data_IF_655578998386
#
_entry.id   IF_655578998386
#
_cell.length_a   1.000
_cell.length_b   1.000
_cell.length_c   1.000
_cell.angle_alpha   90.00
_cell.angle_beta   90.00
_cell.angle_gamma   90.00
#
_symmetry.space_group_name_H-M   'P 1'
#
loop_
_entity.id
_entity.type
_entity.pdbx_description
1 polymer ?
#
# COMPACT_ATOMS: atom_id res chain seq x y z
N UNK A 1 -23.12 -22.91 15.34
CA UNK A 1 -23.55 -21.97 14.60
C UNK A 1 -22.85 -21.31 13.73
N UNK A 2 -23.29 -21.42 11.99
CA UNK A 2 -22.27 -20.60 11.36
C UNK A 2 -22.72 -18.87 11.60
N UNK A 3 -21.72 -18.31 10.40
CA UNK A 3 -21.93 -16.79 10.39
C UNK A 3 -21.36 -16.13 9.22
N UNK A 4 -22.20 -15.40 8.64
CA UNK A 4 -22.08 -14.98 7.46
C UNK A 4 -21.71 -13.69 7.28
N UNK A 5 -20.71 -12.52 7.03
CA UNK A 5 -20.52 -11.52 6.43
C UNK A 5 -22.27 -11.30 5.47
N UNK A 6 -22.55 -10.24 5.80
CA UNK A 6 -23.71 -9.55 4.47
C UNK A 6 -23.29 -8.43 4.01
N UNK A 7 -22.94 -8.59 2.81
CA UNK A 7 -22.76 -7.44 1.92
C UNK A 7 -23.70 -6.66 0.72
N UNK A 8 -23.58 -5.94 0.57
CA UNK A 8 -24.32 -5.62 -0.82
C UNK A 8 -23.19 -6.40 -2.40
N UNK A 9 -24.55 -6.72 -3.10
CA UNK A 9 -24.02 -7.62 -4.03
C UNK A 9 -23.37 -6.90 -5.46
N UNK A 10 -22.63 -6.35 -5.48
CA UNK A 10 -22.16 -5.48 -6.40
C UNK A 10 -21.36 -6.36 -7.88
N UNK A 11 -21.50 -7.71 -7.95
CA UNK A 11 -22.04 -8.28 -9.46
C UNK A 11 -23.25 -7.75 -10.01
N UNK A 12 -24.36 -7.11 -9.95
CA UNK A 12 -25.27 -6.58 -10.44
C UNK A 12 -25.35 -5.75 -11.05
N UNK A 13 -25.35 -5.80 -12.43
CA UNK A 13 -24.48 -4.56 -13.65
C UNK A 13 -25.79 -3.80 -13.20
N UNK A 14 -25.37 -2.50 -12.90
CA UNK A 14 -26.52 -1.08 -13.44
C UNK A 14 -27.34 -1.14 -12.20
N UNK A 15 -26.90 -1.83 -10.97
CA UNK A 15 -27.72 -1.51 -9.92
C UNK A 15 -28.03 -0.15 -9.27
N UNK A 16 -28.89 0.33 -8.31
CA UNK A 16 -28.96 1.58 -7.82
C UNK A 16 -27.77 1.79 -7.17
N UNK A 17 -27.21 2.82 -6.82
CA UNK A 17 -26.39 3.06 -5.45
C UNK A 17 -27.06 4.58 -4.34
N UNK A 18 -27.52 3.92 -3.51
CA UNK A 18 -28.20 5.02 -2.28
C UNK A 18 -26.82 6.39 -1.99
N UNK A 19 -27.01 7.14 -2.29
CA UNK A 19 -26.27 7.96 -0.89
C UNK A 19 -26.63 8.30 0.58
N UNK A 20 -26.02 9.22 0.82
CA UNK A 20 -26.14 9.53 2.23
C UNK A 20 -26.81 9.77 3.11
N UNK A 21 -27.37 9.44 4.05
CA UNK A 21 -28.89 9.87 4.80
C UNK A 21 -28.56 11.40 5.18
N UNK A 22 -29.96 12.30 4.53
CA UNK A 22 -29.91 13.46 4.85
C UNK A 22 -31.32 13.97 5.55
N UNK A 23 -31.18 14.96 6.43
CA UNK A 23 -32.39 15.60 6.95
C UNK A 23 -33.40 15.68 6.06
N UNK A 24 -34.55 15.93 7.08
CA UNK A 24 -35.61 16.00 6.06
C UNK A 24 -35.74 17.25 4.94
N UNK A 25 -34.61 18.09 5.29
CA UNK A 25 -34.81 19.55 4.06
C UNK A 25 -33.36 19.24 3.21
N UNK A 26 -33.01 17.52 3.15
CA UNK A 26 -31.99 17.39 1.93
C UNK A 26 -30.52 17.85 2.91
N UNK A 27 -30.50 18.47 4.13
CA UNK A 27 -29.08 18.18 4.65
C UNK A 27 -28.23 17.16 4.56
N UNK A 28 -27.15 17.29 5.00
CA UNK A 28 -26.13 15.93 5.45
C UNK A 28 -26.24 16.44 7.12
N UNK A 29 -26.11 14.81 7.36
CA UNK A 29 -26.56 15.31 9.08
C UNK A 29 -25.26 14.94 9.65
N UNK A 30 -24.49 15.65 10.76
CA UNK A 30 -23.82 15.49 11.53
C UNK A 30 -22.77 14.39 11.40
N UNK A 31 -23.01 13.49 11.65
CA UNK A 31 -22.82 12.24 12.04
C UNK A 31 -22.93 10.90 11.32
N UNK A 32 -22.56 10.61 9.97
CA UNK A 32 -23.47 9.16 9.03
C UNK A 32 -22.46 8.11 9.15
N UNK A 33 -21.49 8.06 9.93
CA UNK A 33 -20.94 6.95 10.58
C UNK A 33 -21.79 5.97 11.68
N UNK A 34 -22.56 7.25 12.71
CA UNK A 34 -23.66 6.42 13.77
C UNK A 34 -23.90 5.35 13.26
N UNK A 35 -24.77 4.39 12.43
CA UNK A 35 -25.33 4.11 11.67
C UNK A 35 -24.62 2.74 11.69
N UNK A 36 -23.58 2.16 11.18
CA UNK A 36 -22.20 1.39 11.37
C UNK A 36 -21.46 1.13 12.42
N UNK A 37 -21.80 1.85 13.96
CA UNK A 37 -20.99 2.26 15.15
C UNK A 37 -21.39 0.36 15.91
N UNK A 38 -22.53 0.14 15.65
CA UNK A 38 -22.75 -1.13 16.42
C UNK A 38 -23.84 -0.84 17.96
N UNK A 39 -24.31 0.24 17.78
CA UNK A 39 -25.12 0.90 19.30
C UNK A 39 -26.65 1.44 18.55
N UNK A 40 -27.30 1.01 19.18
CA UNK A 40 -28.74 2.21 19.21
C UNK A 40 -28.36 3.49 18.74
N UNK A 41 -29.02 4.09 17.90
CA UNK A 41 -29.35 5.14 17.06
C UNK A 41 -30.09 5.89 17.47
N UNK A 42 -29.82 7.52 17.92
CA UNK A 42 -30.90 8.45 18.57
C UNK A 42 -31.23 9.47 17.33
N UNK A 43 -32.63 8.80 16.28
CA UNK A 43 -33.11 10.07 15.59
C UNK A 43 -34.25 10.79 15.76
N UNK A 44 -34.15 11.93 15.58
CA UNK A 44 -35.22 12.77 16.11
C UNK A 44 -35.93 13.64 14.81
N UNK A 45 -35.88 12.67 13.66
CA UNK A 45 -36.27 13.21 12.59
C UNK A 45 -36.79 12.27 11.52
N UNK A 46 -37.40 12.41 10.57
CA UNK A 46 -37.78 11.61 9.69
C UNK A 46 -36.83 11.94 8.25
N UNK A 47 -36.00 10.71 8.29
CA UNK A 47 -34.40 11.07 7.38
C UNK A 47 -34.64 10.41 5.81
N UNK A 48 -34.19 10.74 4.70
CA UNK A 48 -34.14 11.06 3.26
C UNK A 48 -32.98 10.27 2.78
N UNK A 49 -33.33 9.17 2.38
CA UNK A 49 -31.66 8.44 1.22
C UNK A 49 -32.34 9.28 -0.21
N UNK A 50 -31.22 10.03 -0.33
CA UNK A 50 -30.86 10.40 -2.22
C UNK A 50 -30.58 9.17 -2.78
N UNK A 51 -31.16 9.41 -4.34
CA UNK A 51 -30.30 7.97 -5.10
C UNK A 51 -28.68 8.77 -5.61
N UNK A 52 -27.90 8.39 -5.57
CA UNK A 52 -26.45 8.65 -6.12
C UNK A 52 -26.49 8.54 -7.70
N UNK A 53 -26.47 7.41 -7.44
CA UNK A 53 -26.75 6.39 -8.67
C UNK A 53 -28.02 5.79 -9.07
N UNK A 54 -28.73 6.49 -9.82
CA UNK A 54 -29.97 5.21 -10.16
C UNK A 54 -29.43 4.52 -10.96
N UNK A 55 -30.57 3.20 -10.82
CA UNK A 55 -30.44 1.82 -11.30
C UNK A 55 -31.48 1.07 -11.05
N UNK A 56 -31.31 -0.49 -11.27
CA UNK A 56 -31.87 -1.56 -10.66
C UNK A 56 -32.11 -1.24 -8.93
N UNK A 57 -33.45 -1.29 -8.68
CA UNK A 57 -33.71 -0.98 -7.58
C UNK A 57 -33.70 -2.69 -6.89
N UNK A 58 -33.22 -2.60 -5.47
CA UNK A 58 -32.80 -3.45 -4.45
C UNK A 58 -32.79 -3.67 -3.43
N UNK A 59 -33.59 -4.77 -2.61
CA UNK A 59 -33.92 -5.02 -1.44
C UNK A 59 -33.44 -4.61 -0.50
N UNK A 60 -31.69 -4.48 -0.88
CA UNK A 60 -30.56 -4.57 0.39
C UNK A 60 -29.87 -3.67 -0.83
N UNK A 61 -29.13 -2.83 0.04
CA UNK A 61 -28.13 -1.56 -0.42
C UNK A 61 -27.37 -1.58 1.04
N UNK A 62 -26.23 -0.67 0.76
CA UNK A 62 -24.85 -0.03 1.02
C UNK A 62 -25.23 1.21 0.64
N UNK A 63 -24.80 2.41 1.55
CA UNK A 63 -24.32 3.89 1.05
C UNK A 63 -23.42 3.55 0.73
N UNK A 64 -22.73 4.73 0.05
CA UNK A 64 -21.25 4.93 -0.52
C UNK A 64 -20.30 4.62 0.86
N UNK A 65 -20.45 6.41 1.85
CA UNK A 65 -19.88 6.65 2.94
C UNK A 65 -20.22 5.81 3.98
N UNK A 66 -19.66 5.70 5.21
CA UNK A 66 -20.68 5.26 6.30
C UNK A 66 -21.01 3.74 6.24
N UNK A 67 -21.22 3.22 4.58
CA UNK A 67 -21.96 1.76 4.18
C UNK A 67 -23.11 1.59 5.18
N UNK A 68 -24.15 2.49 5.14
CA UNK A 68 -25.01 1.99 6.29
C UNK A 68 -25.91 1.52 5.27
N UNK A 69 -26.75 0.33 6.46
CA UNK A 69 -27.72 -0.73 5.07
C UNK A 69 -28.77 0.18 5.35
N UNK A 70 -29.24 -0.41 3.86
CA UNK A 70 -30.52 0.49 3.47
C UNK A 70 -31.20 -0.79 3.32
N UNK A 71 -32.35 -1.05 3.50
CA UNK A 71 -32.95 -2.39 3.27
C UNK A 71 -34.18 -1.48 3.29
N UNK A 72 -35.10 -2.68 2.20
CA UNK A 72 -36.75 -2.64 1.91
C UNK A 72 -37.48 -3.47 3.19
N UNK A 73 -38.86 -3.20 3.31
CA UNK A 73 -39.25 -4.27 4.37
C UNK A 73 -39.81 -5.89 4.01
N UNK A 74 -39.21 -6.07 2.60
CA UNK A 74 -39.11 -7.39 2.91
C UNK A 74 -37.78 -7.47 3.57
N UNK A 75 -36.64 -7.34 3.26
CA UNK A 75 -35.71 -7.47 4.32
C UNK A 75 -36.08 -7.37 5.98
N UNK A 76 -36.08 -5.52 6.39
CA UNK A 76 -36.47 -5.51 7.61
C UNK A 76 -37.54 -6.45 8.13
N UNK A 77 -38.36 -7.21 7.23
CA UNK A 77 -39.53 -8.01 8.22
C UNK A 77 -38.92 -9.04 8.98
N UNK A 78 -37.64 -9.80 8.23
CA UNK A 78 -37.02 -11.27 8.27
C UNK A 78 -36.05 -10.78 9.63
N UNK A 79 -35.38 -9.37 9.65
CA UNK A 79 -34.57 -9.09 10.67
C UNK A 79 -35.74 -9.08 11.83
N UNK A 80 -36.97 -8.09 12.06
CA UNK A 80 -37.76 -7.80 13.10
C UNK A 80 -38.43 -8.98 13.33
N UNK A 81 -38.79 -10.14 12.64
CA UNK A 81 -38.93 -11.59 12.94
C UNK A 81 -37.64 -12.45 14.30
N UNK A 82 -36.74 -12.00 13.39
CA UNK A 82 -35.54 -13.53 14.05
C UNK A 82 -34.31 -12.93 14.95
N UNK A 83 -34.51 -11.38 15.13
CA UNK A 83 -33.28 -10.44 15.86
C UNK A 83 -33.91 -9.49 15.87
N UNK A 84 -34.74 -9.19 16.52
CA UNK A 84 -35.23 -7.64 17.09
C UNK A 84 -34.66 -7.34 18.01
N UNK A 85 -33.79 -7.92 19.28
CA UNK A 85 -33.28 -7.64 20.21
C UNK A 85 -31.96 -7.17 19.39
N UNK A 86 -31.64 -7.35 18.37
CA UNK A 86 -30.02 -7.59 17.57
C UNK A 86 -30.28 -6.01 16.71
N UNK A 87 -31.14 -5.19 16.32
CA UNK A 87 -31.22 -4.59 15.47
C UNK A 87 -32.17 -3.50 16.07
N UNK A 88 -32.09 -2.13 15.62
CA UNK A 88 -32.85 -0.78 14.93
C UNK A 88 -32.94 -0.72 13.31
N UNK A 89 -34.48 -0.84 13.27
CA UNK A 89 -35.00 -0.45 12.18
C UNK A 89 -35.61 1.35 12.48
N UNK A 90 -35.09 1.71 11.35
CA UNK A 90 -35.11 3.27 11.19
C UNK A 90 -35.98 3.87 9.72
N UNK A 91 -37.19 4.02 10.16
CA UNK A 91 -38.07 4.17 8.85
C UNK A 91 -37.27 5.21 7.78
N UNK A 92 -37.05 5.58 7.01
CA UNK A 92 -36.92 6.61 5.67
C UNK A 92 -37.50 6.42 4.56
N UNK A 93 -37.42 7.82 3.98
CA UNK A 93 -38.02 7.48 2.77
C UNK A 93 -36.68 8.03 1.76
N UNK A 94 -37.05 6.64 0.52
CA UNK A 94 -35.83 6.72 -0.30
C UNK A 94 -36.64 7.23 -1.66
N UNK A 95 -35.76 8.27 -2.06
CA UNK A 95 -35.86 9.32 -3.56
C UNK A 95 -36.21 8.31 -4.24
N UNK A 96 -37.41 8.84 -5.28
CA UNK A 96 -38.20 7.99 -6.54
C UNK A 96 -38.83 6.65 -6.01
N UNK A 97 -38.62 6.22 -4.72
CA UNK A 97 -39.54 4.97 -4.18
C UNK A 97 -40.72 5.26 -3.28
N UNK A 98 -41.74 4.51 -3.71
CA UNK A 98 -42.96 4.70 -3.06
C UNK A 98 -43.09 3.30 -1.70
N UNK A 99 -42.15 2.54 -1.47
CA UNK A 99 -42.10 1.41 -0.80
C UNK A 99 -41.58 2.07 0.36
N UNK A 100 -41.81 1.03 1.42
CA UNK A 100 -41.25 1.22 2.88
C UNK A 100 -40.08 0.99 2.93
N UNK A 101 -38.63 1.69 3.27
CA UNK A 101 -37.36 1.45 3.49
C UNK A 101 -37.29 2.02 4.86
N UNK A 102 -36.28 1.15 5.27
CA UNK A 102 -35.46 1.58 6.63
C UNK A 102 -33.62 1.33 6.30
N UNK A 103 -33.37 2.31 7.35
CA UNK A 103 -31.99 2.09 7.93
C UNK A 103 -31.81 0.58 8.58
N UNK A 104 -30.86 -0.68 8.47
CA UNK A 104 -30.92 -1.26 9.47
C UNK A 104 -29.57 -0.72 10.42
N UNK A 105 -29.71 -1.12 11.53
CA UNK A 105 -29.07 -0.76 12.24
C UNK A 105 -28.84 -1.94 13.47
N UNK A 106 -27.35 -2.24 13.52
CA UNK A 106 -27.14 -3.78 14.26
C UNK A 106 -26.71 -2.84 15.48
N UNK A 107 -27.33 -3.52 16.84
CA UNK A 107 -27.02 -2.71 18.10
C UNK A 107 -26.01 -3.32 18.70
N UNK A 108 -25.47 -4.45 18.57
CA UNK A 108 -24.56 -5.05 19.27
C UNK A 108 -22.84 -4.91 17.81
N UNK A 109 -21.87 -4.50 19.53
CA UNK A 109 -19.97 -4.89 18.90
C UNK A 109 -19.83 -5.59 19.35
N UNK A 110 -18.99 -6.76 18.78
CA UNK A 110 -19.01 -8.28 19.71
C UNK A 110 -17.25 -7.79 19.34
N UNK A 111 -16.20 -8.39 20.24
CA UNK A 111 -14.91 -8.29 19.96
C UNK A 111 -14.51 -10.11 19.64
N UNK A 112 -15.01 -10.46 18.46
CA UNK A 112 -14.70 -11.80 18.07
C UNK A 112 -14.03 -11.98 16.92
N UNK A 113 -13.25 -11.19 16.47
CA UNK A 113 -12.17 -11.50 15.19
C UNK A 113 -11.16 -12.45 15.94
N UNK A 114 -11.24 -13.28 15.12
CA UNK A 114 -9.84 -14.63 15.00
C UNK A 114 -8.85 -13.66 13.64
N UNK A 115 -7.87 -13.54 14.76
CA UNK A 115 -6.39 -13.03 14.07
C UNK A 115 -5.80 -13.64 13.71
N UNK A 116 -5.56 -15.37 14.29
CA UNK A 116 -4.79 -16.68 13.94
C UNK A 116 -5.81 -17.03 12.91
N UNK A 117 -7.02 -17.11 12.51
CA UNK A 117 -7.52 -17.79 11.51
C UNK A 117 -7.65 -16.64 10.22
N UNK A 118 -7.73 -15.50 10.33
CA UNK A 118 -7.90 -14.30 9.47
C UNK A 118 -6.44 -14.15 8.77
N UNK A 119 -6.98 -14.27 7.51
CA UNK A 119 -5.68 -14.52 6.55
C UNK A 119 -4.70 -13.37 6.67
N UNK A 120 -4.97 -11.85 6.78
CA UNK A 120 -4.11 -10.77 7.22
C UNK A 120 -4.79 -9.99 8.29
N UNK A 121 -4.30 -9.80 9.34
CA UNK A 121 -4.93 -8.62 10.36
C UNK A 121 -3.57 -7.18 10.53
N UNK A 122 -4.09 -6.32 10.17
CA UNK A 122 -3.06 -5.03 10.27
C UNK A 122 -3.86 -3.90 11.99
N UNK A 123 -2.71 -3.62 12.59
CA UNK A 123 -3.40 -2.92 13.47
C UNK A 123 -2.72 -1.24 12.99
N UNK A 124 -3.43 -0.35 13.12
CA UNK A 124 -2.78 0.74 13.92
C UNK A 124 -1.87 0.57 14.72
N UNK A 125 -0.75 1.47 14.27
CA UNK A 125 0.32 1.34 15.44
C UNK A 125 0.80 3.09 15.55
N UNK A 126 1.63 3.43 16.63
CA UNK A 126 1.70 4.79 17.10
C UNK A 126 1.81 5.24 16.17
N UNK A 127 3.04 4.55 15.19
CA UNK A 127 4.01 5.63 14.20
C UNK A 127 3.32 6.05 13.30
N UNK A 128 1.74 5.42 13.12
CA UNK A 128 0.85 5.39 11.96
C UNK A 128 0.39 7.14 12.26
N UNK A 129 0.83 8.38 13.01
CA UNK A 129 0.14 9.34 13.57
C UNK A 129 -1.43 9.35 14.15
N UNK A 130 -1.83 8.25 13.92
CA UNK A 130 -3.35 8.37 14.17
C UNK A 130 -3.47 7.65 15.81
N UNK A 131 -3.36 8.63 16.57
CA UNK A 131 -3.68 8.12 18.11
C UNK A 131 -4.98 7.64 18.78
N UNK A 132 -5.83 8.16 17.89
CA UNK A 132 -7.32 7.72 18.36
C UNK A 132 -7.66 6.05 17.96
N UNK A 133 -7.00 5.68 16.60
CA UNK A 133 -7.44 4.48 16.28
C UNK A 133 -6.18 3.67 16.22
N UNK A 134 -5.07 4.04 17.14
CA UNK A 134 -4.25 3.03 17.34
C UNK A 134 -4.56 1.44 18.35
N UNK A 135 -4.29 0.58 18.67
CA UNK A 135 -4.45 -0.56 18.64
C UNK A 135 -6.27 -0.99 18.49
N UNK A 136 -6.25 -0.54 17.17
CA UNK A 136 -7.39 -0.89 16.96
C UNK A 136 -7.23 -1.33 15.03
N UNK A 137 -8.45 -2.13 14.55
CA UNK A 137 -7.72 -2.60 13.19
C UNK A 137 -7.78 -1.79 12.43
N UNK A 138 -6.45 -2.10 11.34
CA UNK A 138 -6.24 -1.01 10.12
C UNK A 138 -6.67 -1.77 9.36
N UNK A 139 -6.76 -3.44 9.17
CA UNK A 139 -7.05 -4.18 7.91
C UNK A 139 -7.17 -5.39 8.43
N UNK A 140 -8.36 -5.78 8.00
CA UNK A 140 -8.54 -7.89 7.78
C UNK A 140 -9.13 -8.24 6.83
N UNK A 141 -7.95 -8.99 6.55
CA UNK A 141 -7.95 -9.58 5.17
C UNK A 141 -8.56 -11.16 5.73
N UNK A 142 -9.31 -12.03 4.62
CA UNK A 142 -9.78 -12.97 5.05
C UNK A 142 -10.61 -13.06 6.26
N UNK A 143 -11.63 -12.54 6.55
CA UNK A 143 -11.57 -12.34 7.95
C UNK A 143 -12.30 -13.44 8.46
N UNK A 144 -12.33 -14.04 9.46
CA UNK A 144 -12.60 -15.05 9.98
C UNK A 144 -12.94 -14.75 11.75
N UNK A 145 -14.42 -15.17 12.57
CA UNK A 145 -14.55 -14.87 13.78
C UNK A 145 -14.36 -16.36 14.78
N UNK A 146 -14.13 -16.20 16.13
CA UNK A 146 -14.45 -17.56 16.80
C UNK A 146 -15.74 -17.23 17.35
N UNK A 147 -16.46 -18.12 17.04
CA UNK A 147 -17.83 -18.16 17.18
C UNK A 147 -18.22 -18.60 19.15
N UNK A 148 -16.85 -18.83 19.67
CA UNK A 148 -17.07 -19.06 21.27
C UNK A 148 -17.29 -17.50 21.73
N UNK A 149 -16.93 -16.59 21.04
CA UNK A 149 -17.20 -15.14 21.78
C UNK A 149 -18.23 -14.68 21.25
N UNK A 150 -18.96 -15.05 20.52
CA UNK A 150 -20.29 -14.29 20.01
C UNK A 150 -21.79 -14.54 20.98
N UNK A 151 -21.23 -15.85 21.54
CA UNK A 151 -22.84 -16.10 22.62
C UNK A 151 -24.33 -16.67 21.48
N UNK A 152 -25.33 -15.76 21.65
CA UNK A 152 -26.54 -15.38 21.89
C UNK A 152 -26.79 -14.72 20.22
N UNK A 153 -26.13 -13.91 19.81
CA UNK A 153 -26.10 -12.75 19.25
C UNK A 153 -26.16 -13.48 17.75
N UNK A 154 -27.35 -12.99 16.78
CA UNK A 154 -27.96 -13.44 15.73
C UNK A 154 -27.39 -12.19 14.60
N UNK A 155 -27.32 -10.49 15.13
CA UNK A 155 -26.48 -9.79 14.34
C UNK A 155 -25.89 -9.24 15.03
N UNK A 156 -25.07 -8.84 14.31
CA UNK A 156 -23.37 -7.44 15.26
C UNK A 156 -22.61 -7.24 14.34
N UNK A 157 -21.83 -6.32 14.97
CA UNK A 157 -20.43 -5.66 13.99
C UNK A 157 -19.37 -6.18 14.87
N UNK A 158 -18.80 -6.50 14.44
CA UNK A 158 -17.06 -6.71 15.34
C UNK A 158 -16.50 -5.66 15.69
N UNK A 159 -15.93 -5.81 16.77
CA UNK A 159 -15.44 -4.64 17.70
C UNK A 159 -14.34 -4.12 17.09
N UNK A 160 -13.89 -3.00 16.75
CA UNK A 160 -12.61 -2.64 16.08
C UNK A 160 -12.84 -2.37 14.46
N UNK A 161 -13.45 -3.65 13.69
CA UNK A 161 -13.72 -3.63 12.17
C UNK A 161 -15.57 -3.31 11.94
N UNK A 162 -15.78 -2.56 12.20
CA UNK A 162 -17.79 -1.81 12.12
C UNK A 162 -17.86 -1.84 10.78
N UNK A 163 -17.21 -1.54 9.65
CA UNK A 163 -17.60 -1.70 8.44
C UNK A 163 -18.38 -3.10 8.22
N UNK A 164 -17.63 -4.14 8.68
CA UNK A 164 -18.57 -5.38 8.04
C UNK A 164 -19.96 -5.24 9.50
N UNK A 165 -21.28 -5.90 8.92
CA UNK A 165 -22.29 -6.55 9.32
C UNK A 165 -22.14 -8.24 9.22
N UNK A 166 -22.66 -8.75 10.39
CA UNK A 166 -22.40 -10.05 10.45
C UNK A 166 -23.99 -10.90 10.93
N UNK A 167 -24.32 -12.12 10.09
CA UNK A 167 -25.37 -12.64 10.56
C UNK A 167 -25.19 -13.68 10.72
N UNK A 168 -26.25 -14.40 11.44
CA UNK A 168 -26.29 -15.64 11.96
C UNK A 168 -26.80 -16.68 10.76
N UNK A 169 -26.74 -17.86 10.48
CA UNK A 169 -27.27 -18.86 9.16
C UNK A 169 -28.16 -18.62 8.90
N UNK A 170 -29.67 -18.75 10.52
CA UNK A 170 -30.85 -18.62 10.32
C UNK A 170 -31.50 -17.06 9.88
N UNK A 171 -30.52 -15.99 9.85
CA UNK A 171 -30.98 -14.68 9.29
C UNK A 171 -30.79 -14.91 7.78
N UNK A 172 -29.34 -15.36 7.31
CA UNK A 172 -29.32 -15.50 5.86
C UNK A 172 -30.30 -16.50 5.04
N UNK A 173 -30.68 -17.97 5.62
CA UNK A 173 -31.29 -18.59 5.24
C UNK A 173 -32.83 -17.83 5.03
N UNK A 174 -32.98 -17.46 5.94
CA UNK A 174 -34.42 -16.69 6.10
C UNK A 174 -34.26 -15.48 4.58
N UNK A 175 -33.31 -14.36 4.65
CA UNK A 175 -33.04 -14.05 3.65
C UNK A 175 -33.10 -14.11 2.36
N UNK A 176 -32.42 -15.11 1.52
CA UNK A 176 -32.51 -16.16 1.05
C UNK A 176 -33.80 -16.94 0.00
N UNK A 177 -34.24 -17.08 1.51
CA UNK A 177 -35.82 -17.81 1.03
C UNK A 177 -36.94 -16.70 0.88
N UNK A 178 -36.61 -15.40 1.24
CA UNK A 178 -37.57 -14.62 1.27
C UNK A 178 -37.78 -13.74 -0.40
N UNK A 179 -36.70 -14.22 -0.84
CA UNK A 179 -36.61 -13.93 -2.85
C UNK A 179 -35.95 -12.22 -2.51
N UNK A 180 -35.31 -11.72 -1.59
CA UNK A 180 -35.19 -10.49 -1.71
C UNK A 180 -33.42 -9.92 -2.12
N UNK A 181 -33.43 -8.60 -3.20
CA UNK A 181 -32.67 -8.93 -3.59
C UNK A 181 -31.25 -7.86 -3.45
N UNK A 182 -30.12 -7.80 -3.75
CA UNK A 182 -28.81 -7.23 -3.88
C UNK A 182 -28.22 -7.19 -2.71
N UNK A 183 -28.21 -8.74 -1.96
CA UNK A 183 -27.07 -9.24 -0.69
C UNK A 183 -26.50 -10.61 -1.44
N UNK A 184 -25.17 -10.65 -0.96
CA UNK A 184 -24.25 -12.00 -1.07
C UNK A 184 -23.87 -11.86 0.43
N UNK A 185 -23.17 -13.07 0.68
CA UNK A 185 -23.16 -13.64 1.99
C UNK A 185 -21.38 -14.02 1.83
N UNK A 186 -20.80 -14.12 2.45
CA UNK A 186 -19.36 -14.34 2.93
C UNK A 186 -19.72 -14.97 4.20
N UNK A 187 -18.93 -16.36 4.18
CA UNK A 187 -19.06 -17.40 5.94
C UNK A 187 -17.69 -16.97 5.91
N UNK A 188 -18.18 -16.37 7.46
CA UNK A 188 -16.93 -16.09 8.43
C UNK A 188 -16.67 -16.96 9.58
N UNK A 189 -17.55 -18.15 9.35
CA UNK A 189 -16.98 -19.06 10.19
C UNK A 189 -16.26 -20.17 9.57
N UNK A 190 -15.57 -20.88 10.33
CA UNK A 190 -14.50 -22.31 9.71
C UNK A 190 -13.45 -21.99 9.58
N UNK A 191 -13.08 -23.18 8.71
CA UNK A 191 -11.73 -22.80 8.61
C UNK A 191 -11.06 -21.95 7.25
N UNK A 192 -10.21 -21.26 7.26
CA UNK A 192 -9.86 -20.11 6.07
C UNK A 192 -9.16 -21.01 5.02
N UNK A 193 -9.50 -20.36 4.27
CA UNK A 193 -8.65 -20.84 2.39
C UNK A 193 -7.76 -21.02 2.62
N UNK A 194 -7.21 -19.96 2.95
CA UNK A 194 -5.46 -20.20 3.83
C UNK A 194 -5.17 -21.47 4.89
N UNK A 195 -4.26 -22.04 4.27
CA UNK A 195 -3.72 -22.84 5.32
C UNK A 195 -2.72 -22.35 6.73
N UNK A 196 -2.76 -23.13 7.41
CA UNK A 196 -2.14 -22.74 8.53
C UNK A 196 -0.55 -22.13 8.32
N UNK A 197 0.21 -23.13 7.58
CA UNK A 197 1.63 -23.42 6.97
C UNK A 197 1.58 -21.61 5.92
N UNK A 198 0.35 -21.66 5.16
CA UNK A 198 0.48 -20.10 4.87
C UNK A 198 0.10 -19.03 5.36
N UNK A 199 -0.57 -18.96 6.40
CA UNK A 199 -0.38 -17.67 7.25
C UNK A 199 0.38 -17.93 8.15
N UNK A 200 1.64 -18.62 8.47
CA UNK A 200 2.68 -18.59 9.68
C UNK A 200 3.66 -18.49 8.26
N UNK A 201 3.90 -18.48 7.20
CA UNK A 201 4.75 -18.07 5.87
C UNK A 201 4.69 -16.48 6.14
N UNK A 202 3.26 -16.02 5.81
CA UNK A 202 3.39 -14.62 5.78
C UNK A 202 3.66 -13.98 6.56
N UNK A 203 3.24 -14.42 7.74
CA UNK A 203 3.90 -13.71 9.19
C UNK A 203 4.97 -13.87 9.06
N UNK A 204 5.88 -14.63 8.88
CA UNK A 204 7.16 -14.04 8.79
C UNK A 204 7.75 -13.12 7.87
N UNK A 205 7.36 -13.38 6.73
CA UNK A 205 7.93 -12.49 5.21
C UNK A 205 7.54 -10.63 5.98
N UNK A 206 5.95 -10.91 6.51
CA UNK A 206 5.86 -9.26 7.56
C UNK A 206 6.99 -9.16 8.20
N UNK A 207 7.31 -9.57 8.88
CA UNK A 207 8.56 -9.51 9.82
C UNK A 207 9.50 -9.25 9.64
N UNK A 208 10.09 -9.78 8.59
CA UNK A 208 11.13 -9.74 7.75
C UNK A 208 11.03 -8.22 7.11
N UNK A 209 10.11 -8.00 6.21
CA UNK A 209 9.63 -6.63 5.87
C UNK A 209 9.75 -5.67 6.80
N UNK A 210 9.13 -5.69 7.61
CA UNK A 210 8.76 -4.88 8.82
C UNK A 210 9.89 -4.22 9.23
N UNK A 211 11.21 -5.35 9.30
CA UNK A 211 12.35 -4.82 9.86
C UNK A 211 13.26 -4.35 9.15
N UNK A 212 13.49 -4.89 7.50
CA UNK A 212 14.12 -4.12 6.67
C UNK A 212 13.89 -2.71 6.39
N UNK A 213 12.38 -2.39 5.86
CA UNK A 213 12.08 -1.51 5.74
C UNK A 213 12.19 -0.01 6.96
N UNK A 214 11.80 -0.47 7.83
CA UNK A 214 12.10 0.27 9.34
C UNK A 214 13.64 0.34 9.55
N UNK A 215 14.71 0.09 9.36
CA UNK A 215 16.11 0.58 9.64
C UNK A 215 16.77 1.38 8.45
N UNK A 216 16.08 0.80 7.05
CA UNK A 216 16.87 1.59 6.00
C UNK A 216 15.72 2.92 5.69
N UNK A 217 14.46 2.91 6.32
CA UNK A 217 14.02 4.54 6.20
C UNK A 217 14.38 5.16 7.48
N UNK A 218 14.69 4.52 8.47
CA UNK A 218 15.82 5.42 9.85
C UNK A 218 17.31 6.15 8.78
N UNK A 219 17.67 5.02 7.98
CA UNK A 219 19.05 5.35 7.40
C UNK A 219 18.59 6.67 6.15
N UNK A 220 17.86 6.25 5.59
CA UNK A 220 17.22 7.74 4.93
C UNK A 220 17.37 9.29 5.51
N UNK A 221 16.42 8.83 6.37
CA UNK A 221 16.33 9.98 7.16
C UNK A 221 17.45 10.69 7.95
N UNK A 222 18.75 10.08 7.76
CA UNK A 222 19.78 10.90 8.52
C UNK A 222 20.65 11.38 6.96
N UNK A 223 20.21 11.38 6.06
CA UNK A 223 20.66 11.51 4.70
C UNK A 223 19.72 13.24 3.70
N UNK A 224 18.76 13.30 4.84
CA UNK A 224 17.81 14.43 4.52
C UNK A 224 16.90 13.96 4.50
N UNK A 225 15.75 15.59 4.03
CA UNK A 225 14.50 14.60 3.84
C UNK A 225 13.83 14.09 3.17
N UNK A 226 12.58 13.48 3.42
CA UNK A 226 12.15 12.23 2.57
C UNK A 226 11.28 12.64 2.05
N UNK A 227 11.03 12.56 0.73
CA UNK A 227 9.68 12.91 -0.12
C UNK A 227 9.03 11.69 0.32
N UNK A 228 7.28 12.19 0.75
CA UNK A 228 6.21 11.38 1.10
C UNK A 228 6.02 10.02 0.02
N UNK A 229 6.66 11.34 -1.31
CA UNK A 229 6.41 9.74 -2.81
C UNK A 229 7.27 9.54 -3.50
N UNK A 230 7.14 7.89 -3.53
CA UNK A 230 7.92 7.17 -4.15
C UNK A 230 7.54 6.53 -5.10
N UNK A 231 8.91 6.40 -6.48
CA UNK A 231 8.44 5.53 -7.40
C UNK A 231 8.30 4.05 -7.42
N UNK A 232 7.60 3.36 -7.76
CA UNK A 232 7.23 1.90 -7.72
C UNK A 232 7.22 1.40 -9.50
N UNK A 233 7.50 0.27 -10.32
CA UNK A 233 7.67 0.07 -11.87
C UNK A 233 5.83 -0.40 -11.73
N UNK A 234 5.64 0.03 -13.23
CA UNK A 234 3.91 -0.73 -13.66
C UNK A 234 4.06 -1.91 -13.65
N UNK A 235 4.95 -2.33 -13.71
CA UNK A 235 5.25 -4.23 -13.65
C UNK A 235 5.61 -4.88 -12.00
N UNK A 236 4.87 -4.96 -11.37
CA UNK A 236 5.30 -5.39 -10.22
C UNK A 236 5.91 -7.26 -9.69
N UNK A 237 6.32 -7.00 -9.07
CA UNK A 237 6.88 -8.86 -9.00
C UNK A 237 8.60 -9.27 -9.68
N UNK A 238 9.35 -7.61 -9.96
CA UNK A 238 11.13 -8.06 -10.90
C UNK A 238 11.72 -8.81 -9.67
N UNK A 239 12.66 -9.07 -10.43
CA UNK A 239 13.48 -9.78 -9.64
C UNK A 239 14.71 -9.14 -8.65
N UNK A 240 14.14 -8.03 -7.83
CA UNK A 240 14.66 -7.90 -7.02
C UNK A 240 14.28 -8.81 -5.25
N UNK A 241 15.53 -9.18 -4.05
CA UNK A 241 15.37 -9.74 -2.99
C UNK A 241 13.73 -10.22 -2.50
N UNK A 242 13.09 -9.20 -2.37
CA UNK A 242 11.65 -8.85 -1.74
C UNK A 242 10.43 -8.77 -2.88
N UNK A 243 11.16 -8.98 -4.22
CA UNK A 243 10.33 -8.35 -5.15
C UNK A 243 9.41 -7.10 -5.05
N UNK A 244 10.22 -6.16 -3.79
CA UNK A 244 9.89 -4.89 -3.94
C UNK A 244 10.91 -3.66 -4.38
N UNK A 245 10.50 -3.47 -5.44
CA UNK A 245 10.88 -1.90 -6.42
C UNK A 245 10.45 -0.69 -6.10
N UNK A 246 11.23 0.06 -5.14
CA UNK A 246 11.16 1.31 -4.85
C UNK A 246 12.42 2.11 -5.13
N UNK A 247 11.95 3.71 -5.35
CA UNK A 247 12.89 4.34 -5.72
C UNK A 247 12.43 5.56 -5.04
N UNK A 248 13.07 5.89 -4.15
CA UNK A 248 12.94 7.12 -3.05
C UNK A 248 13.57 8.42 -3.04
N UNK A 249 13.35 9.73 -3.06
CA UNK A 249 13.72 10.78 -3.26
C UNK A 249 14.28 11.25 -1.79
N UNK A 250 14.97 12.24 -1.72
CA UNK A 250 15.60 12.91 -0.15
C UNK A 250 16.16 14.40 -0.89
N UNK A 251 15.72 15.04 -0.09
CA UNK A 251 15.90 16.14 -0.42
C UNK A 251 17.19 16.98 0.68
N UNK A 252 17.94 17.19 -0.33
CA UNK A 252 19.46 17.26 0.49
C UNK A 252 19.56 19.04 0.66
N UNK A 253 20.34 19.69 1.83
CA UNK A 253 21.13 21.28 1.31
C UNK A 253 21.88 21.61 0.24
N UNK A 254 21.54 22.66 0.08
CA UNK A 254 22.36 23.22 -0.83
C UNK A 254 21.08 23.06 -2.51
N UNK A 255 19.73 22.36 -1.87
CA UNK A 255 18.61 22.76 -3.28
C UNK A 255 19.08 21.29 -4.07
N UNK A 256 19.99 20.33 -3.61
CA UNK A 256 20.39 18.99 -4.18
C UNK A 256 19.48 17.84 -3.83
N UNK A 257 19.02 16.87 -4.81
CA UNK A 257 18.29 15.82 -5.03
C UNK A 257 18.91 14.44 -4.73
N UNK A 258 18.70 13.79 -3.87
CA UNK A 258 19.42 12.31 -3.78
C UNK A 258 18.21 11.20 -4.01
N UNK A 259 18.36 10.49 -5.22
CA UNK A 259 17.93 9.25 -6.03
C UNK A 259 18.38 8.18 -5.18
N UNK A 260 17.47 7.10 -3.94
CA UNK A 260 18.39 5.78 -3.85
C UNK A 260 17.27 4.65 -4.53
N UNK A 261 17.45 3.75 -4.28
CA UNK A 261 16.93 2.28 -4.45
C UNK A 261 16.80 2.02 -3.26
N UNK A 262 15.67 1.54 -2.74
CA UNK A 262 14.84 1.15 -1.67
C UNK A 262 14.92 -0.40 -1.39
N UNK A 263 15.23 -1.12 -2.08
CA UNK A 263 15.12 -3.20 -1.96
C UNK A 263 15.98 -3.68 -2.31
N UNK A 264 17.05 -3.43 -3.28
CA UNK A 264 18.28 -4.37 -3.44
C UNK A 264 18.80 -4.74 -2.24
N UNK A 265 18.90 -4.53 -0.96
CA UNK A 265 19.36 -4.84 0.29
C UNK A 265 18.26 -5.32 1.05
N UNK A 266 17.08 -6.24 0.19
CA UNK A 266 16.10 -6.54 1.19
C UNK A 266 16.44 -8.33 1.22
N UNK A 267 15.46 -9.08 2.06
CA UNK A 267 16.04 -10.27 2.37
C UNK A 267 15.48 -10.95 1.08
N UNK A 268 15.53 -12.54 0.74
CA UNK A 268 15.43 -13.04 -0.64
C UNK A 268 13.87 -13.53 0.18
N UNK A 269 12.88 -13.30 -0.48
CA UNK A 269 11.34 -13.71 -0.49
C UNK A 269 11.47 -15.46 -0.45
N UNK A 270 12.09 -16.34 -1.23
CA UNK A 270 12.15 -17.11 -1.51
C UNK A 270 13.09 -18.30 -0.27
N UNK A 271 13.89 -17.20 0.31
CA UNK A 271 14.81 -17.82 1.91
C UNK A 271 13.78 -17.82 2.97
N UNK A 272 13.29 -16.78 3.06
CA UNK A 272 12.45 -16.87 4.19
C UNK A 272 12.72 -16.49 5.60
N UNK A 273 14.39 -15.87 5.33
CA UNK A 273 15.22 -15.82 6.38
C UNK A 273 15.74 -14.45 6.33
N UNK A 274 16.34 -13.60 7.66
CA UNK A 274 17.26 -12.55 7.66
C UNK A 274 18.37 -12.47 6.63
N UNK A 275 18.57 -11.17 5.48
CA UNK A 275 19.81 -10.94 4.79
C UNK A 275 19.82 -9.70 4.77
N UNK A 276 20.88 -9.32 3.73
CA UNK A 276 20.89 -8.01 3.43
C UNK A 276 20.99 -8.01 2.03
N UNK A 277 20.22 -9.26 1.43
CA UNK A 277 20.25 -9.33 0.06
C UNK A 277 21.57 -9.23 -0.97
N UNK A 278 21.19 -8.34 -1.64
CA UNK A 278 22.21 -8.09 -2.77
C UNK A 278 23.60 -7.57 -1.82
N UNK A 279 23.16 -6.39 -0.58
CA UNK A 279 24.37 -6.13 -0.15
C UNK A 279 24.33 -4.67 -0.44
N UNK A 280 23.70 -3.83 -0.92
CA UNK A 280 23.81 -2.66 -1.78
C UNK A 280 22.73 -2.00 -1.92
N UNK A 281 23.06 -0.51 -2.03
CA UNK A 281 22.00 0.41 -2.22
C UNK A 281 22.31 1.23 -3.70
N UNK A 282 21.60 1.74 -4.21
CA UNK A 282 22.59 2.52 -5.46
C UNK A 282 21.71 4.05 -4.95
N UNK A 283 23.03 4.68 -4.86
CA UNK A 283 22.50 6.87 -4.71
C UNK A 283 22.95 7.01 -5.95
N UNK A 284 22.11 8.24 -6.66
CA UNK A 284 22.59 9.27 -7.37
C UNK A 284 22.18 10.61 -7.03
N UNK A 285 23.25 11.39 -6.74
CA UNK A 285 22.49 12.53 -6.38
C UNK A 285 22.92 13.89 -7.12
N UNK A 286 22.30 14.52 -7.22
CA UNK A 286 22.01 15.86 -8.51
C UNK A 286 21.34 17.05 -7.80
N UNK A 287 22.30 18.47 -8.90
CA UNK A 287 21.61 19.51 -8.06
C UNK A 287 20.89 20.47 -9.44
N UNK A 288 20.27 19.63 -10.42
CA UNK A 288 19.10 19.70 -11.50
C UNK A 288 18.08 19.99 -10.84
N UNK A 289 16.93 20.55 -11.50
CA UNK A 289 15.55 20.60 -11.18
C UNK A 289 14.99 19.71 -11.83
N UNK A 290 14.07 18.72 -10.92
CA UNK A 290 13.84 17.91 -11.14
C UNK A 290 11.95 17.98 -11.03
N UNK A 291 11.32 18.43 -12.25
CA UNK A 291 9.75 18.72 -12.27
C UNK A 291 8.72 17.08 -12.04
N UNK A 292 8.85 16.14 -12.69
CA UNK A 292 8.56 14.80 -12.21
C UNK A 292 9.59 13.35 -11.89
N UNK A 293 10.02 13.05 -10.59
CA UNK A 293 10.70 12.00 -10.41
C UNK A 293 10.38 10.54 -11.00
N UNK A 294 9.06 10.63 -10.97
CA UNK A 294 8.63 9.07 -11.63
C UNK A 294 8.76 9.14 -13.38
N UNK A 295 9.29 10.27 -13.78
CA UNK A 295 9.59 10.35 -15.22
C UNK A 295 10.85 10.97 -15.71
N UNK A 296 12.17 11.04 -14.46
CA UNK A 296 13.24 12.00 -14.01
C UNK A 296 14.12 10.48 -14.92
N UNK A 297 15.38 11.35 -15.98
CA UNK A 297 15.96 10.01 -15.80
C UNK A 297 16.93 9.94 -15.23
N UNK A 298 17.39 10.22 -13.74
CA UNK A 298 17.76 10.02 -12.72
C UNK A 298 17.07 8.46 -12.25
N UNK A 299 15.69 8.54 -12.24
CA UNK A 299 15.53 7.48 -11.78
C UNK A 299 14.92 6.40 -12.40
N UNK A 300 15.15 6.40 -14.16
CA UNK A 300 15.04 5.54 -15.03
C UNK A 300 16.86 5.46 -15.02
N UNK A 301 17.43 5.81 -14.82
CA UNK A 301 18.79 5.40 -14.84
C UNK A 301 19.04 4.21 -13.72
N UNK A 302 18.62 4.58 -12.49
CA UNK A 302 18.81 3.57 -11.43
C UNK A 302 18.25 2.49 -11.60
N UNK A 303 17.22 3.17 -12.48
CA UNK A 303 16.15 1.37 -12.77
C UNK A 303 17.22 0.69 -13.37
N UNK A 304 17.78 1.10 -14.54
CA UNK A 304 18.52 0.56 -15.35
C UNK A 304 19.54 -0.24 -15.11
N UNK A 305 20.66 0.49 -14.34
CA UNK A 305 21.35 0.04 -13.34
C UNK A 305 21.00 -1.10 -12.61
N UNK A 306 20.11 -1.14 -11.73
CA UNK A 306 19.83 -1.88 -10.74
C UNK A 306 19.34 -3.18 -11.40
N UNK A 307 18.59 -3.30 -12.80
CA UNK A 307 18.32 -4.36 -13.81
C UNK A 307 19.08 -5.25 -13.88
N UNK A 308 20.37 -4.52 -14.11
CA UNK A 308 21.85 -5.11 -14.74
C UNK A 308 22.67 -5.73 -13.70
N UNK A 309 22.54 -5.47 -12.03
CA UNK A 309 22.81 -5.98 -11.59
C UNK A 309 22.23 -7.31 -10.71
N UNK A 310 20.77 -6.94 -10.61
CA UNK A 310 20.04 -8.27 -10.97
C UNK A 310 20.48 -9.30 -11.44
N UNK A 311 20.37 -9.14 -12.75
CA UNK A 311 20.50 -10.27 -13.73
C UNK A 311 21.93 -10.76 -14.05
N UNK A 312 22.93 -9.83 -13.50
CA UNK A 312 24.26 -10.06 -14.02
C UNK A 312 25.23 -10.09 -12.70
N UNK A 313 25.68 -11.39 -11.84
CA UNK A 313 25.98 -11.54 -10.93
C UNK A 313 27.36 -11.10 -10.91
N UNK A 314 28.20 -10.96 -12.17
CA UNK A 314 29.73 -10.67 -12.47
C UNK A 314 29.78 -8.96 -12.26
N UNK A 315 28.52 -8.20 -12.56
CA UNK A 315 28.61 -7.01 -12.35
C UNK A 315 28.31 -6.59 -10.77
N UNK A 316 27.34 -7.41 -10.42
CA UNK A 316 26.78 -7.07 -8.54
C UNK A 316 28.39 -7.13 -7.75
N UNK A 317 28.88 -8.22 -7.63
CA UNK A 317 29.89 -8.29 -6.89
C UNK A 317 30.96 -7.41 -7.00
N UNK A 318 31.50 -6.56 -8.03
CA UNK A 318 32.53 -5.48 -8.26
C UNK A 318 31.66 -3.90 -7.36
N UNK A 319 30.60 -4.37 -8.36
CA UNK A 319 29.69 -3.19 -7.74
C UNK A 319 29.41 -3.21 -5.67
N UNK A 320 29.64 -4.45 -5.28
CA UNK A 320 29.71 -4.52 -3.91
C UNK A 320 30.91 -4.43 -3.27
N UNK A 321 32.11 -4.34 -4.03
CA UNK A 321 33.08 -4.92 -3.24
C UNK A 321 34.28 -3.63 -3.52
N UNK A 322 34.00 -2.80 -4.58
CA UNK A 322 35.04 -1.90 -5.24
C UNK A 322 34.31 -0.63 -6.25
N UNK A 323 35.24 -0.41 -7.06
CA UNK A 323 34.42 0.17 -8.24
C UNK A 323 33.89 -0.66 -9.69
N UNK A 324 33.32 0.15 -10.24
CA UNK A 324 32.92 -0.32 -11.15
C UNK A 324 32.38 -0.07 -12.63
N UNK A 325 32.76 0.19 -13.45
CA UNK A 325 31.99 1.15 -14.78
C UNK A 325 31.27 0.56 -15.68
N UNK A 326 30.26 0.72 -16.21
CA UNK A 326 29.62 0.28 -17.17
C UNK A 326 28.72 1.08 -17.76
N UNK A 327 28.36 0.45 -19.02
CA UNK A 327 27.22 1.35 -19.58
C UNK A 327 25.85 0.61 -19.79
N UNK A 328 24.60 1.41 -19.79
CA UNK A 328 23.61 1.08 -20.08
C UNK A 328 22.65 1.27 -20.95
N UNK A 329 21.65 0.96 -21.36
CA UNK A 329 20.72 1.80 -22.16
C UNK A 329 20.40 2.85 -22.21
N UNK A 330 20.41 3.27 -23.51
CA UNK A 330 20.37 5.13 -23.44
C UNK A 330 19.10 5.38 -23.80
N UNK A 331 18.11 4.85 -24.01
CA UNK A 331 16.84 4.98 -24.31
C UNK A 331 15.85 6.50 -23.54
N UNK A 332 15.35 7.44 -24.08
CA UNK A 332 14.52 8.19 -22.98
C UNK A 332 15.89 9.01 -22.16
N UNK A 333 17.29 8.68 -22.26
CA UNK A 333 18.37 9.80 -21.21
C UNK A 333 18.36 10.83 -22.21
N UNK A 334 18.56 12.04 -21.81
CA UNK A 334 19.72 13.43 -21.88
C UNK A 334 20.41 12.83 -23.25
N UNK A 335 20.47 13.86 -24.10
CA UNK A 335 21.58 13.57 -25.48
C UNK A 335 22.51 13.55 -25.57
N UNK A 336 23.32 14.47 -24.49
CA UNK A 336 24.28 15.10 -23.84
C UNK A 336 25.26 13.93 -23.31
N UNK A 337 24.48 13.12 -22.48
CA UNK A 337 24.98 12.04 -21.89
C UNK A 337 25.08 10.51 -22.85
N UNK A 338 24.38 10.87 -23.98
CA UNK A 338 24.46 9.53 -24.70
C UNK A 338 25.80 9.84 -25.58
N UNK A 339 26.12 8.54 -25.89
CA UNK A 339 26.99 8.15 -26.71
C UNK A 339 26.82 7.62 -28.11
N UNK A 340 27.45 7.65 -28.77
CA UNK A 340 27.56 7.29 -30.56
C UNK A 340 26.21 5.83 -30.68
N UNK A 341 26.65 4.85 -29.51
CA UNK A 341 25.49 3.95 -29.76
C UNK A 341 24.20 4.25 -29.32
N UNK A 342 24.23 5.08 -28.42
CA UNK A 342 22.72 5.61 -27.61
C UNK A 342 22.96 4.79 -26.22
N UNK A 343 24.20 5.15 -25.62
CA UNK A 343 24.58 4.26 -24.58
C UNK A 343 24.71 5.54 -22.94
N UNK A 344 24.49 4.99 -22.37
CA UNK A 344 24.90 5.86 -21.13
C UNK A 344 25.95 5.67 -20.45
N UNK A 345 26.82 5.86 -20.47
CA UNK A 345 28.43 5.54 -19.25
C UNK A 345 28.06 5.70 -18.03
N UNK A 346 28.53 4.85 -17.22
CA UNK A 346 27.93 5.00 -15.75
C UNK A 346 29.28 4.72 -14.98
N UNK A 347 29.70 5.39 -13.79
CA UNK A 347 30.66 4.96 -12.70
C UNK A 347 30.23 4.88 -11.11
N UNK A 348 30.17 3.10 -10.75
CA UNK A 348 29.49 3.06 -9.67
C UNK A 348 30.66 2.97 -8.15
N UNK A 349 30.15 3.56 -7.35
CA UNK A 349 31.02 3.50 -6.20
C UNK A 349 32.05 4.08 -5.94
N UNK A 350 32.21 5.38 -6.57
CA UNK A 350 33.14 6.34 -6.30
C UNK A 350 32.51 7.11 -4.63
N UNK A 351 34.18 6.96 -3.98
CA UNK A 351 33.90 7.96 -2.69
C UNK A 351 33.50 9.44 -2.52
N UNK A 352 32.26 9.89 -2.01
CA UNK A 352 32.40 11.44 -1.83
C UNK A 352 32.12 11.66 -0.36
N UNK A 353 32.64 13.13 -0.60
CA UNK A 353 32.41 13.12 1.26
C UNK A 353 30.97 13.46 1.47
N UNK A 354 29.84 13.40 0.81
CA UNK A 354 28.43 13.84 1.40
C UNK A 354 28.12 13.07 1.81
N UNK A 355 28.41 11.58 1.16
CA UNK A 355 27.24 10.10 1.38
C UNK A 355 28.94 9.27 1.94
N UNK A 356 28.06 8.51 3.13
CA UNK A 356 28.64 7.37 3.55
C UNK A 356 28.95 5.98 2.78
N UNK A 357 29.98 5.69 2.70
CA UNK A 357 30.10 4.27 1.68
C UNK A 357 29.32 3.32 2.28
N UNK A 358 28.74 2.82 3.47
CA UNK A 358 28.19 1.99 4.23
C UNK A 358 27.05 2.32 4.90
N UNK A 359 26.21 1.56 5.56
CA UNK A 359 25.28 1.43 6.37
C UNK A 359 24.96 -0.06 7.19
N UNK A 360 24.56 0.59 8.41
CA UNK A 360 24.25 -0.74 8.86
C UNK A 360 22.38 -0.94 9.14
N UNK A 361 22.33 -2.25 8.77
CA UNK A 361 21.06 -2.98 8.67
C UNK A 361 21.30 -3.75 10.12
N UNK A 362 19.87 -4.27 10.04
CA UNK A 362 19.81 -5.13 11.57
C UNK A 362 20.66 -6.91 11.35
N UNK A 363 20.84 -6.75 10.08
CA UNK A 363 21.11 -8.42 9.65
C UNK A 363 22.54 -7.85 8.84
N UNK A 364 23.00 -6.98 8.74
CA UNK A 364 24.38 -6.89 8.02
C UNK A 364 24.85 -5.39 7.93
N UNK A 365 25.99 -4.83 7.21
CA UNK A 365 26.40 -4.11 6.25
C UNK A 365 25.71 -4.06 5.21
N UNK A 366 25.13 -2.79 4.74
CA UNK A 366 24.88 -2.38 3.49
C UNK A 366 25.63 -1.80 2.44
N UNK A 367 26.30 -1.72 1.31
CA UNK A 367 27.25 -0.51 0.77
C UNK A 367 26.29 0.32 0.43
N UNK A 368 26.48 1.27 0.26
CA UNK A 368 26.06 2.74 -0.71
C UNK A 368 26.93 2.92 -1.92
N UNK A 369 26.17 2.70 -2.49
CA UNK A 369 27.14 2.81 -3.73
C UNK A 369 26.78 3.83 -5.05
N UNK A 370 27.70 4.60 -4.87
CA UNK A 370 27.52 6.36 -5.57
C UNK A 370 26.97 5.89 -6.99
N UNK A 371 26.20 6.61 -7.65
CA UNK A 371 26.10 6.34 -9.17
C UNK A 371 26.60 7.93 -10.35
N UNK A 372 27.40 7.67 -10.88
CA UNK A 372 28.41 8.88 -11.55
C UNK A 372 27.92 8.59 -12.62
N UNK A 373 26.94 9.35 -13.60
CA UNK A 373 27.07 9.43 -15.37
C UNK A 373 28.24 9.74 -15.86
N UNK A 374 29.09 9.56 -16.39
CA UNK A 374 30.11 9.85 -17.57
C UNK A 374 29.89 10.07 -18.74
N UNK A 375 30.25 11.92 -18.96
CA UNK A 375 29.66 12.55 -20.49
C UNK A 375 30.77 11.41 -21.63
N UNK A 376 30.20 11.40 -22.57
CA UNK A 376 30.70 10.65 -23.78
C UNK A 376 32.52 10.82 -23.81
N UNK A 377 33.05 12.20 -23.66
CA UNK A 377 34.44 12.22 -23.80
C UNK A 377 34.91 11.67 -22.27
N UNK A 378 34.36 12.13 -20.92
CA UNK A 378 35.00 11.26 -19.90
C UNK A 378 34.92 9.51 -20.27
N UNK A 379 33.76 8.86 -20.55
CA UNK A 379 33.99 7.56 -20.92
C UNK A 379 35.07 6.91 -22.11
N UNK A 380 35.20 7.93 -22.55
CA UNK A 380 36.14 7.89 -23.81
C UNK A 380 37.77 7.85 -22.98
N UNK A 381 37.82 8.80 -22.22
CA UNK A 381 38.93 9.27 -21.27
C UNK A 381 39.48 7.71 -20.33
N UNK A 382 38.21 7.23 -19.84
CA UNK A 382 38.31 5.93 -19.21
C UNK A 382 38.50 4.67 -19.81
N UNK A 383 38.31 5.28 -20.71
CA UNK A 383 38.77 3.85 -21.37
C UNK A 383 40.37 4.23 -21.97
N UNK A 384 41.11 5.13 -22.31
CA UNK A 384 42.28 5.05 -22.68
C UNK A 384 43.17 5.55 -21.58
N UNK A 385 42.71 5.94 -20.05
CA UNK A 385 43.55 6.34 -19.41
C UNK A 385 43.56 5.64 -18.07
N UNK A 386 42.28 4.85 -17.79
CA UNK A 386 42.01 3.57 -17.09
C UNK A 386 41.20 4.69 -15.51
N UNK A 387 40.52 4.03 -15.01
CA UNK A 387 39.90 4.25 -13.94
C UNK A 387 40.48 5.34 -12.73
N UNK A 388 41.58 5.09 -12.45
CA UNK A 388 42.39 5.61 -10.86
C UNK A 388 42.42 7.73 -11.75
N UNK A 389 42.81 7.45 -12.82
CA UNK A 389 42.92 8.92 -13.74
C UNK A 389 41.48 9.70 -13.75
N UNK A 390 40.77 9.13 -13.63
CA UNK A 390 39.16 10.17 -14.47
C UNK A 390 38.51 10.13 -12.63
N UNK A 391 39.04 9.16 -11.80
CA UNK A 391 38.75 9.46 -10.44
C UNK A 391 39.74 10.00 -9.65
N UNK A 392 40.53 10.46 -10.16
CA UNK A 392 41.30 11.56 -9.85
C UNK A 392 40.63 13.15 -10.33
N UNK A 393 40.52 13.27 -11.76
CA UNK A 393 39.98 14.50 -11.99
C UNK A 393 38.51 15.01 -11.79
N UNK A 394 37.99 13.82 -11.05
CA UNK A 394 36.28 14.08 -10.64
C UNK A 394 36.66 14.63 -9.42
N UNK A 395 37.81 14.14 -8.68
CA UNK A 395 38.49 14.79 -7.09
C UNK A 395 38.50 15.91 -7.05
N UNK A 396 39.20 16.56 -8.15
CA UNK A 396 39.33 17.97 -8.66
C UNK A 396 38.43 19.03 -8.71
N UNK A 397 37.33 18.67 -9.28
CA UNK A 397 36.09 19.45 -9.74
C UNK A 397 35.26 19.31 -8.22
N UNK A 398 34.70 20.13 -7.74
CA UNK A 398 33.97 20.49 -6.54
C UNK A 398 32.59 21.46 -6.82
N UNK A 399 31.62 20.33 -6.68
CA UNK A 399 31.01 18.72 -6.61
C UNK A 399 31.14 17.84 -7.61
N UNK A 400 32.38 17.04 -7.91
CA UNK A 400 32.22 15.84 -8.59
C UNK A 400 31.67 15.26 -8.95
N UNK A 401 30.92 14.38 -7.66
CA UNK A 401 30.10 13.28 -7.42
C UNK A 401 28.75 13.38 -8.10
N UNK A 402 28.60 14.56 -8.23
CA UNK A 402 26.72 15.27 -8.59
C UNK A 402 26.71 14.44 -10.32
N UNK A 403 25.45 13.94 -10.24
CA UNK A 403 25.20 13.39 -11.90
C UNK A 403 24.75 14.70 -12.40
N UNK A 404 24.90 15.15 -13.69
CA UNK A 404 24.19 16.16 -14.20
C UNK A 404 24.61 16.00 -15.75
N UNK A 405 23.27 16.15 -16.39
CA UNK A 405 23.09 15.74 -17.92
C UNK A 405 23.66 17.04 -18.59
N UNK A 406 23.62 18.41 -18.33
CA UNK A 406 24.14 19.56 -18.59
C UNK A 406 25.56 20.10 -18.42
N UNK A 407 26.53 19.29 -18.26
CA UNK A 407 28.05 20.08 -18.04
C UNK A 407 28.88 19.95 -18.95
N UNK A 408 29.99 20.26 -18.63
CA UNK A 408 31.48 20.07 -19.46
C UNK A 408 31.89 18.88 -18.84
N UNK A 409 33.18 18.34 -19.75
CA UNK A 409 33.88 17.07 -19.00
C UNK A 409 34.90 17.56 -18.32
N UNK A 410 35.03 16.48 -17.06
CA UNK A 410 36.27 17.14 -16.61
C UNK A 410 37.55 16.62 -17.00
N UNK A 411 37.39 16.68 -18.58
CA UNK A 411 38.97 16.09 -19.49
C UNK A 411 38.69 16.75 -20.92
#
# INVERSE_FOLDING_TARGET
MRYFKLLDDMEIHGRWLPGEATNAQGQEIDDIWQFADGCPVQVHERLTIPIGHPGVVQDFSTSSVGGTPVVHKRVANVFAELAQDYVQLIPVDVEGQSGPYFILVATRTIRCIDDQQSAEVKYWLPEDDRPELTGTYRAVYGLRIDPTKVGDAKVFRPWGWNVVLIVSEDIKDALERSGATGMSFREVTGPSEVSPEQREHSRKLKVLYDRTETARTSFWRTLGTMEDSFVIPIVVGGGWPARRQIWRVIHRPEGRTLFVTDGLSDFFVEAVAPSVGFGLELALETDESVENVAKSWQQLLLERIANELVGHEHLREPARTGILSMEVDGEHMPESLLTKDGRVGVLLGMDTPALPGHFTMPDGQVRLVTVKTLMPRELTYLLEHGREELLHRFNQSNPGHLSKAWRQPVV
#
